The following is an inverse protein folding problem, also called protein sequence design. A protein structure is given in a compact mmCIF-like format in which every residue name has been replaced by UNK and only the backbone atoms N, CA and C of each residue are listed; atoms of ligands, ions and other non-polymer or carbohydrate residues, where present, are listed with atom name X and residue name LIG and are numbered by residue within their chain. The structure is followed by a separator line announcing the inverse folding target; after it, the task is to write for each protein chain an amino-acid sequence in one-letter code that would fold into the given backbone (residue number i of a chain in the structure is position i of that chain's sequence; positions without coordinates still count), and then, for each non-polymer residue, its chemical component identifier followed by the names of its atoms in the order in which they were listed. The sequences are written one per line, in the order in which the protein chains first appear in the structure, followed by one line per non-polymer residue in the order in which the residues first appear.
data_IF_977263770774
#
_entry.id   IF_977263770774
#
_cell.length_a   1.000
_cell.length_b   1.000
_cell.length_c   1.000
_cell.angle_alpha   90.00
_cell.angle_beta   90.00
_cell.angle_gamma   90.00
#
_symmetry.space_group_name_H-M   'P 1'
#
loop_
_entity.id
_entity.type
_entity.pdbx_description
1 polymer ?
#
# COMPACT_ATOMS: atom_id res chain seq x y z
N UNK A 1 48.47 -45.15 3.55
CA UNK A 1 47.95 -46.17 3.23
C UNK A 1 46.65 -46.98 3.93
N UNK A 2 45.66 -46.17 3.83
CA UNK A 2 44.98 -47.25 4.36
C UNK A 2 43.52 -47.73 3.89
N UNK A 3 43.04 -49.41 3.70
CA UNK A 3 42.50 -49.80 3.19
C UNK A 3 41.35 -50.14 4.01
N UNK A 4 39.96 -50.50 3.78
CA UNK A 4 38.96 -51.35 3.89
C UNK A 4 37.63 -51.11 4.42
N UNK A 5 36.60 -50.94 3.60
CA UNK A 5 35.20 -51.47 3.46
C UNK A 5 34.62 -51.87 4.50
N UNK A 6 33.48 -50.94 4.75
CA UNK A 6 32.22 -52.20 4.55
C UNK A 6 31.02 -51.76 4.35
N UNK A 7 29.90 -52.48 3.44
CA UNK A 7 28.68 -51.70 2.69
C UNK A 7 28.25 -51.75 3.60
N UNK A 8 26.68 -50.94 3.01
CA UNK A 8 25.61 -51.11 3.58
C UNK A 8 24.61 -51.07 1.79
N UNK A 9 23.19 -52.25 1.38
CA UNK A 9 22.72 -52.14 0.16
C UNK A 9 21.30 -52.33 0.85
N UNK A 10 20.83 -51.46 0.64
CA UNK A 10 18.87 -51.76 0.27
C UNK A 10 18.53 -50.77 -0.36
N UNK A 11 17.54 -50.39 -1.59
CA UNK A 11 17.03 -51.37 -2.26
C UNK A 11 15.99 -51.46 -1.88
N UNK A 12 14.77 -50.87 -1.98
CA UNK A 12 12.93 -51.53 -2.48
C UNK A 12 12.45 -49.64 -2.95
N UNK A 13 11.28 -50.10 -4.18
CA UNK A 13 11.12 -50.79 -4.96
C UNK A 13 9.66 -50.25 -5.18
N UNK A 14 9.47 -49.75 -6.76
CA UNK A 14 8.42 -49.67 -7.37
C UNK A 14 7.01 -48.86 -6.83
N UNK A 15 6.02 -48.66 -7.67
CA UNK A 15 5.45 -48.62 -8.87
C UNK A 15 4.49 -47.70 -9.50
N UNK A 16 4.56 -47.10 -10.40
CA UNK A 16 3.69 -47.07 -11.62
C UNK A 16 2.66 -45.69 -11.32
N UNK A 17 2.24 -45.41 -12.32
CA UNK A 17 1.71 -45.02 -13.54
C UNK A 17 0.12 -44.29 -13.39
N UNK A 18 -0.32 -43.30 -13.72
CA UNK A 18 -2.01 -43.01 -14.20
C UNK A 18 -1.88 -41.88 -14.98
N UNK A 19 -1.64 -41.69 -15.99
CA UNK A 19 -1.89 -40.65 -17.28
C UNK A 19 -3.62 -40.52 -17.33
N UNK A 20 -4.30 -39.31 -17.01
CA UNK A 20 -6.04 -39.44 -17.06
C UNK A 20 -6.11 -38.28 -18.19
N UNK A 21 -6.30 -38.34 -19.60
CA UNK A 21 -6.54 -37.11 -20.41
C UNK A 21 -8.22 -36.78 -20.17
N UNK A 22 -8.57 -36.02 -19.56
CA UNK A 22 -9.83 -36.01 -19.54
C UNK A 22 -10.48 -35.08 -21.07
N UNK A 23 -11.51 -36.01 -21.17
CA UNK A 23 -12.02 -35.44 -22.20
C UNK A 23 -13.71 -34.71 -21.76
N UNK A 24 -13.55 -32.96 -22.33
CA UNK A 24 -14.43 -32.64 -22.02
C UNK A 24 -15.84 -32.56 -22.78
N UNK A 25 -16.61 -33.24 -22.75
CA UNK A 25 -18.33 -33.81 -22.95
C UNK A 25 -18.83 -32.43 -22.21
N UNK A 26 -19.33 -31.33 -23.58
CA UNK A 26 -20.65 -30.40 -22.92
C UNK A 26 -21.94 -30.69 -23.62
N UNK A 27 -22.44 -31.63 -22.62
CA UNK A 27 -23.77 -31.45 -22.63
C UNK A 27 -24.70 -30.35 -21.60
N UNK A 28 -25.47 -29.40 -22.33
CA UNK A 28 -26.28 -28.62 -21.98
C UNK A 28 -27.63 -28.98 -21.47
N UNK A 29 -28.33 -29.09 -20.67
CA UNK A 29 -29.65 -28.39 -20.53
C UNK A 29 -30.65 -28.86 -18.94
N UNK A 30 -31.06 -27.69 -17.94
CA UNK A 30 -32.19 -27.59 -17.49
C UNK A 30 -32.46 -28.37 -16.06
N UNK A 31 -32.50 -27.89 -15.50
CA UNK A 31 -33.41 -27.57 -14.05
C UNK A 31 -33.64 -28.59 -13.15
N UNK A 32 -33.83 -28.67 -11.81
CA UNK A 32 -34.06 -28.03 -10.70
C UNK A 32 -33.65 -28.14 -9.72
N UNK A 33 -33.75 -27.36 -8.88
CA UNK A 33 -33.05 -27.57 -7.60
C UNK A 33 -33.57 -29.03 -6.49
N UNK A 34 -32.40 -28.88 -5.72
CA UNK A 34 -32.27 -29.14 -4.22
C UNK A 34 -30.74 -29.44 -3.68
N UNK A 35 -30.99 -29.07 -2.19
CA UNK A 35 -30.04 -28.53 -1.60
C UNK A 35 -28.67 -29.54 -1.17
N UNK A 36 -27.32 -29.06 -1.29
CA UNK A 36 -26.15 -29.72 -0.50
C UNK A 36 -25.58 -29.06 -0.49
N UNK A 37 -25.13 -28.81 1.13
CA UNK A 37 -23.70 -27.98 1.82
C UNK A 37 -22.45 -28.07 0.80
N UNK A 38 -22.04 -26.93 0.10
CA UNK A 38 -20.99 -26.55 -0.38
C UNK A 38 -20.20 -26.04 0.59
N UNK A 39 -18.98 -26.18 1.41
CA UNK A 39 -18.44 -25.55 2.47
C UNK A 39 -17.25 -25.16 1.61
N UNK A 40 -17.44 -23.76 1.13
CA UNK A 40 -16.56 -23.06 0.31
C UNK A 40 -15.85 -22.22 1.37
N UNK A 41 -14.51 -22.58 1.88
CA UNK A 41 -13.53 -21.83 2.11
C UNK A 41 -13.81 -20.04 2.02
N UNK A 42 -14.37 -19.56 2.79
CA UNK A 42 -14.62 -18.17 2.81
C UNK A 42 -13.45 -17.30 2.30
N UNK A 43 -13.20 -16.58 1.45
CA UNK A 43 -11.78 -16.33 0.66
C UNK A 43 -12.52 -14.70 1.70
N UNK A 44 -11.49 -14.10 2.49
CA UNK A 44 -12.14 -13.10 3.41
C UNK A 44 -11.78 -12.15 2.56
N UNK A 45 -13.23 -11.56 2.26
CA UNK A 45 -13.69 -9.93 1.38
C UNK A 45 -13.12 -9.06 2.21
N UNK A 46 -11.60 -8.99 1.59
CA UNK A 46 -11.19 -7.29 2.29
C UNK A 46 -12.22 -6.58 2.06
N UNK A 47 -12.92 -6.05 2.68
CA UNK A 47 -13.65 -4.46 2.67
C UNK A 47 -12.97 -3.57 2.66
N UNK A 48 -12.98 -2.80 1.50
CA UNK A 48 -11.92 -1.84 1.07
C UNK A 48 -13.25 -0.11 1.06
N UNK A 49 -12.86 -0.13 1.92
CA UNK A 49 -13.91 1.25 2.47
C UNK A 49 -13.19 2.94 1.57
N UNK A 50 -14.39 3.52 0.86
CA UNK A 50 -13.64 4.45 0.08
C UNK A 50 -13.72 6.14 0.76
N UNK A 51 -12.82 7.08 0.63
CA UNK A 51 -12.85 7.80 1.21
C UNK A 51 -12.99 9.44 0.79
N UNK A 52 -13.60 10.44 1.26
CA UNK A 52 -14.67 11.51 0.58
C UNK A 52 -13.14 12.10 0.67
N UNK A 53 -12.60 12.80 -0.07
CA UNK A 53 -11.61 13.72 0.17
C UNK A 53 -11.99 15.05 -0.20
N UNK A 54 -12.48 16.00 0.62
CA UNK A 54 -12.48 16.95 0.85
C UNK A 54 -11.96 17.28 -0.20
N UNK A 55 -12.27 17.98 -0.87
CA UNK A 55 -11.70 18.60 -2.54
C UNK A 55 -10.74 19.65 -1.62
N UNK A 56 -9.33 20.06 -2.21
CA UNK A 56 -8.19 20.53 -2.17
C UNK A 56 -7.36 20.35 -0.78
N UNK A 57 -5.85 20.74 -0.94
CA UNK A 57 -5.16 21.22 0.12
C UNK A 57 -5.70 22.25 0.70
N UNK A 58 -5.80 22.44 2.07
CA UNK A 58 -6.07 23.67 2.87
C UNK A 58 -4.66 23.81 3.78
N UNK A 59 -4.39 25.06 2.81
CA UNK A 59 -2.82 25.65 3.21
C UNK A 59 -2.41 26.73 2.27
N UNK A 60 -1.61 27.44 2.46
CA UNK A 60 -0.54 28.46 2.00
C UNK A 60 -0.19 27.78 0.29
N UNK A 61 -0.72 28.12 -0.60
CA UNK A 61 0.28 27.95 -2.11
C UNK A 61 1.62 28.62 -1.79
N UNK A 62 2.19 28.18 -0.78
CA UNK A 62 3.22 28.46 -0.49
C UNK A 62 4.63 28.02 -1.34
N UNK A 63 4.82 28.99 -2.48
CA UNK A 63 6.05 28.53 -3.79
C UNK A 63 7.28 28.92 -2.62
N UNK A 64 7.98 27.77 -1.99
CA UNK A 64 9.10 28.42 -1.37
C UNK A 64 10.30 27.90 -2.41
N UNK A 65 10.05 28.50 -4.03
CA UNK A 65 10.74 28.80 -4.52
C UNK A 65 11.81 28.29 -4.78
N UNK A 66 12.98 29.01 -4.17
CA UNK A 66 14.48 29.13 -3.95
C UNK A 66 14.65 27.58 -3.38
N UNK A 67 13.70 26.76 -2.92
CA UNK A 67 14.31 25.44 -2.41
C UNK A 67 13.65 24.18 -3.01
N UNK A 68 12.53 24.52 -3.54
CA UNK A 68 11.96 23.86 -4.71
C UNK A 68 10.78 22.69 -4.53
N UNK A 69 10.31 23.55 -2.98
CA UNK A 69 9.24 23.05 -2.20
C UNK A 69 8.10 23.81 -2.64
N UNK A 70 6.97 22.75 -2.76
CA UNK A 70 5.76 23.70 -3.16
C UNK A 70 4.48 22.23 -2.21
N UNK A 71 3.33 22.89 -2.22
CA UNK A 71 2.09 22.56 -2.50
C UNK A 71 0.58 22.67 -3.33
N UNK A 72 -0.15 22.11 -3.88
CA UNK A 72 -1.22 22.79 -4.61
C UNK A 72 -2.38 21.70 -4.44
N UNK A 73 -3.09 21.74 -4.86
CA UNK A 73 -4.90 21.42 -4.87
C UNK A 73 -4.66 19.60 -4.66
N UNK A 74 -3.44 19.10 -5.59
CA UNK A 74 -3.43 17.62 -5.61
C UNK A 74 -1.91 17.20 -5.72
N UNK A 75 -0.98 18.00 -5.83
CA UNK A 75 0.26 17.92 -6.29
C UNK A 75 1.51 18.39 -5.12
N UNK A 76 2.29 16.90 -4.09
CA UNK A 76 3.21 18.14 -3.58
C UNK A 76 4.69 17.53 -4.01
N UNK A 77 5.40 18.95 -3.95
CA UNK A 77 6.82 19.36 -4.35
C UNK A 77 7.46 18.76 -3.09
N UNK A 78 8.36 17.68 -3.18
CA UNK A 78 9.67 17.98 -1.65
C UNK A 78 10.89 17.15 -2.36
N UNK A 79 11.77 18.82 -2.85
CA UNK A 79 12.37 19.15 -3.18
C UNK A 79 12.80 18.61 -4.68
N UNK A 80 13.33 17.26 -4.80
CA UNK A 80 13.80 16.80 -5.85
C UNK A 80 12.88 15.61 -6.08
N UNK A 81 11.74 15.51 -5.49
CA UNK A 81 10.70 14.47 -6.09
C UNK A 81 8.70 15.13 -5.88
N UNK A 82 8.56 14.64 -6.40
CA UNK A 82 6.88 15.15 -6.86
C UNK A 82 5.86 13.76 -6.65
N UNK A 83 4.71 14.49 -6.34
CA UNK A 83 3.77 13.34 -5.96
C UNK A 83 2.65 14.20 -6.00
N UNK A 84 2.08 13.33 -7.24
CA UNK A 84 0.69 13.85 -7.55
C UNK A 84 -0.57 12.73 -7.01
N UNK A 85 -1.16 13.40 -6.11
CA UNK A 85 -2.07 11.92 -5.27
C UNK A 85 -3.15 12.17 -6.10
N UNK A 86 -3.64 10.69 -5.81
CA UNK A 86 -4.61 10.04 -6.58
C UNK A 86 -5.40 9.99 -5.79
N UNK A 87 -6.28 8.60 -5.69
CA UNK A 87 -7.16 7.99 -5.01
C UNK A 87 -7.02 7.96 -3.16
N UNK A 88 -8.03 7.95 -2.82
CA UNK A 88 -7.34 7.22 -1.08
C UNK A 88 -8.65 6.55 -0.38
N UNK A 89 -8.10 5.54 0.35
CA UNK A 89 -9.25 4.42 0.72
C UNK A 89 -8.77 3.96 1.85
N UNK A 90 -10.20 3.39 2.79
CA UNK A 90 -9.46 2.35 4.36
C UNK A 90 -9.36 1.23 3.85
N UNK A 91 -8.42 0.37 4.05
CA UNK A 91 -8.32 -0.99 3.74
C UNK A 91 -8.52 -1.38 5.14
N UNK A 92 -8.41 -3.29 5.78
CA UNK A 92 -7.85 -3.97 6.90
C UNK A 92 -6.81 -4.53 6.55
N UNK A 93 -5.78 -4.02 7.89
CA UNK A 93 -4.37 -4.67 7.88
C UNK A 93 -4.84 -5.87 8.15
N UNK A 94 -3.44 -6.46 8.10
CA UNK A 94 -3.39 -8.07 8.69
C UNK A 94 -3.33 -8.76 10.19
N UNK A 95 -3.61 -7.57 10.54
CA UNK A 95 -3.74 -7.43 12.44
C UNK A 95 -5.53 -7.26 12.87
N UNK A 96 -6.47 -6.66 11.45
CA UNK A 96 -7.56 -6.13 11.68
C UNK A 96 -7.58 -4.70 11.81
N UNK A 97 -6.49 -4.09 12.06
CA UNK A 97 -6.53 -2.48 12.28
C UNK A 97 -6.70 -2.13 10.50
N UNK A 98 -7.64 -0.36 10.46
CA UNK A 98 -7.84 0.64 9.48
C UNK A 98 -6.89 1.17 9.66
N UNK A 99 -6.74 0.80 8.34
CA UNK A 99 -5.48 1.73 7.92
C UNK A 99 -6.16 2.44 6.47
N UNK A 100 -5.90 4.49 6.80
CA UNK A 100 -5.83 4.70 5.48
C UNK A 100 -4.45 4.85 4.89
N UNK A 101 -4.72 4.57 3.14
CA UNK A 101 -3.96 4.47 2.02
C UNK A 101 -4.60 5.37 1.10
N UNK A 102 -3.15 6.67 0.96
CA UNK A 102 -3.15 8.02 -0.22
C UNK A 102 -2.44 6.97 -1.22
N UNK A 103 -2.77 7.13 -2.48
CA UNK A 103 -2.31 6.66 -3.91
C UNK A 103 -1.69 7.70 -4.13
N UNK A 104 -0.47 7.75 -4.97
CA UNK A 104 0.35 9.02 -5.30
C UNK A 104 1.43 8.49 -6.04
N UNK A 105 1.45 9.09 -7.50
CA UNK A 105 2.34 8.55 -8.51
C UNK A 105 3.97 9.95 -8.27
N UNK A 106 4.88 8.95 -7.44
CA UNK A 106 5.88 9.77 -7.23
C UNK A 106 6.89 9.96 -9.00
N UNK A 107 7.46 11.06 -8.63
CA UNK A 107 7.90 11.39 -10.08
C UNK A 107 9.18 12.04 -9.55
N UNK A 108 10.75 11.52 -10.03
CA UNK A 108 11.93 12.45 -9.56
C UNK A 108 11.83 13.23 -10.72
N UNK A 109 12.29 14.52 -9.99
CA UNK A 109 12.48 15.57 -11.30
C UNK A 109 13.55 16.35 -11.29
N UNK A 110 14.58 15.73 -10.53
CA UNK A 110 15.85 16.46 -11.01
C UNK A 110 16.51 15.44 -11.75
N UNK A 111 18.08 15.65 -11.65
CA UNK A 111 19.00 15.00 -13.25
C UNK A 111 19.82 13.78 -12.80
N UNK A 112 19.08 13.38 -11.33
CA UNK A 112 19.94 12.44 -10.74
C UNK A 112 19.41 11.22 -9.96
N UNK A 113 19.85 10.16 -10.07
CA UNK A 113 18.97 9.29 -9.02
C UNK A 113 18.78 9.40 -7.66
N UNK A 114 17.71 9.16 -7.32
CA UNK A 114 17.37 9.76 -5.70
C UNK A 114 16.62 8.32 -5.07
N UNK A 115 17.18 8.14 -4.06
CA UNK A 115 16.87 7.27 -3.01
C UNK A 115 15.59 7.78 -2.43
N UNK A 116 14.54 7.00 -2.35
CA UNK A 116 12.48 7.89 -2.14
C UNK A 116 12.61 7.75 -0.53
N UNK A 117 13.38 6.64 0.29
CA UNK A 117 13.43 6.64 1.57
C UNK A 117 13.46 8.04 2.17
N UNK A 118 14.36 8.84 1.74
CA UNK A 118 14.75 9.99 2.44
C UNK A 118 13.68 11.17 3.15
N UNK A 119 12.19 11.19 2.40
CA UNK A 119 11.55 12.67 2.46
C UNK A 119 10.61 11.93 3.42
N UNK A 120 10.03 10.92 3.18
CA UNK A 120 8.49 9.95 4.19
C UNK A 120 8.42 10.61 5.60
N UNK A 121 9.39 10.32 6.37
CA UNK A 121 9.19 10.42 7.96
C UNK A 121 8.78 12.01 8.29
N UNK A 122 9.85 12.81 7.74
CA UNK A 122 9.82 14.64 8.24
C UNK A 122 8.89 15.38 7.68
N UNK A 123 8.00 14.92 6.47
CA UNK A 123 7.94 16.15 5.82
C UNK A 123 6.16 15.45 5.47
N UNK A 124 5.39 14.47 5.96
CA UNK A 124 4.21 14.43 5.62
C UNK A 124 4.07 13.29 6.90
N UNK A 125 2.78 13.86 7.52
CA UNK A 125 2.64 12.85 9.03
C UNK A 125 0.98 13.36 9.02
N UNK A 126 0.13 12.13 9.71
CA UNK A 126 -1.03 12.21 9.65
C UNK A 126 -1.67 12.60 11.42
N UNK A 127 -2.33 12.99 11.69
CA UNK A 127 -3.57 13.31 12.80
C UNK A 127 -4.85 12.64 12.75
N UNK A 128 -4.94 12.06 13.91
CA UNK A 128 -6.83 11.62 14.23
C UNK A 128 -7.40 12.53 15.52
N UNK A 129 -8.01 12.92 15.74
CA UNK A 129 -8.73 13.39 17.03
C UNK A 129 -9.40 12.14 17.48
N UNK A 130 -9.32 12.29 19.14
CA UNK A 130 -9.50 10.41 19.94
C UNK A 130 -9.88 11.29 21.00
N UNK A 131 -11.01 11.58 21.55
CA UNK A 131 -11.97 11.73 23.04
C UNK A 131 -10.99 13.66 22.57
N UNK A 132 -10.69 13.95 23.55
CA UNK A 132 -10.06 15.32 23.66
C UNK A 132 -8.49 15.69 23.47
N UNK A 133 -8.12 14.24 22.79
CA UNK A 133 -6.56 14.60 22.44
C UNK A 133 -6.38 14.61 20.90
N UNK A 134 -5.88 15.10 20.09
CA UNK A 134 -4.69 14.64 19.10
C UNK A 134 -4.00 13.56 18.85
N UNK A 135 -3.84 12.95 18.27
CA UNK A 135 -3.55 11.37 17.80
C UNK A 135 -2.55 11.76 16.99
N UNK A 136 -1.00 11.27 16.55
CA UNK A 136 -0.42 11.54 15.93
C UNK A 136 -0.57 9.90 14.97
N UNK A 137 -0.74 10.05 14.00
CA UNK A 137 -1.00 8.31 13.41
C UNK A 137 0.71 7.72 12.77
N UNK A 138 0.31 6.48 13.01
CA UNK A 138 1.56 5.80 12.51
C UNK A 138 1.55 4.88 11.09
N UNK A 139 3.01 5.08 10.84
CA UNK A 139 2.85 4.31 9.44
C UNK A 139 3.26 2.99 9.62
N UNK A 140 2.58 2.04 8.59
CA UNK A 140 2.21 0.89 9.11
C UNK A 140 2.44 -0.21 8.00
N UNK A 141 3.69 -0.05 7.43
CA UNK A 141 3.99 -0.64 5.88
C UNK A 141 3.80 -2.44 6.30
N UNK A 142 4.01 -2.88 7.56
CA UNK A 142 3.84 -4.20 7.74
C UNK A 142 3.04 -4.49 8.12
N UNK A 143 1.66 -3.54 8.35
CA UNK A 143 0.24 -4.22 8.25
C UNK A 143 -0.43 -3.80 6.98
N UNK A 144 -0.02 -3.73 6.12
CA UNK A 144 -0.29 -4.02 4.84
C UNK A 144 -0.68 -5.74 4.44
N UNK A 145 -1.85 -5.89 3.20
CA UNK A 145 -1.73 -7.46 3.18
C UNK A 145 -1.00 -7.50 2.12
N UNK A 146 -0.57 -8.62 2.08
CA UNK A 146 0.77 -8.33 1.31
C UNK A 146 0.83 -8.72 -0.23
N UNK A 147 -0.69 -9.18 -0.54
CA UNK A 147 -1.45 -9.71 -1.58
C UNK A 147 -1.54 -7.83 -2.38
N UNK A 148 -2.06 -7.13 -1.48
CA UNK A 148 -2.70 -6.19 -2.01
C UNK A 148 -2.22 -5.02 -2.91
N UNK A 149 -2.26 -4.22 -3.68
CA UNK A 149 -1.72 -3.07 -4.65
C UNK A 149 -1.16 -2.41 -3.47
N UNK A 150 -1.40 -1.83 -2.56
CA UNK A 150 -0.92 -0.46 -1.70
C UNK A 150 0.35 -1.60 -0.95
N UNK A 151 -0.04 -2.59 -0.46
CA UNK A 151 1.85 -2.80 -0.48
C UNK A 151 3.05 -3.16 -1.18
N UNK A 152 2.57 -3.68 -2.34
CA UNK A 152 3.34 -3.37 -3.57
C UNK A 152 3.91 -1.88 -3.93
N UNK A 153 2.86 -0.80 -3.94
CA UNK A 153 3.10 0.44 -4.10
C UNK A 153 4.01 0.94 -2.83
N UNK A 154 3.88 0.50 -1.33
CA UNK A 154 5.15 1.15 -0.46
C UNK A 154 6.10 0.02 -0.58
N UNK A 155 6.45 -0.48 -0.79
CA UNK A 155 7.66 -1.26 -1.67
C UNK A 155 8.74 0.36 -2.28
N UNK A 156 8.00 0.74 -2.84
CA UNK A 156 8.68 1.49 -4.04
C UNK A 156 9.90 2.35 -3.32
N UNK A 157 9.46 3.00 -2.38
CA UNK A 157 10.14 3.81 -1.32
C UNK A 157 11.37 3.58 -1.40
N UNK A 158 11.83 2.13 -1.14
CA UNK A 158 12.87 1.24 -1.16
C UNK A 158 13.63 1.57 -2.02
N UNK A 159 13.48 1.96 -3.12
CA UNK A 159 14.09 1.64 -4.85
C UNK A 159 14.03 2.92 -5.44
N UNK A 160 15.85 3.14 -5.88
CA UNK A 160 16.21 4.23 -6.21
C UNK A 160 15.11 4.44 -7.59
N UNK A 161 14.71 5.95 -7.77
CA UNK A 161 14.17 6.35 -8.87
C UNK A 161 15.16 6.94 -9.60
N UNK A 162 15.12 6.56 -10.88
CA UNK A 162 15.93 7.23 -11.98
C UNK A 162 15.42 8.75 -12.54
N UNK A 163 16.46 9.69 -12.95
CA UNK A 163 15.67 10.69 -13.73
C UNK A 163 14.67 10.54 -14.34
N UNK A 164 13.61 11.95 -14.24
CA UNK A 164 12.31 11.50 -15.04
C UNK A 164 11.59 10.65 -15.10
N UNK A 165 11.82 9.33 -14.09
CA UNK A 165 11.10 7.99 -13.76
C UNK A 165 10.32 8.82 -12.77
N UNK A 166 8.70 8.02 -12.97
CA UNK A 166 7.65 7.75 -12.04
C UNK A 166 7.21 6.48 -11.59
N UNK A 167 6.89 5.90 -10.67
CA UNK A 167 6.89 5.32 -10.07
C UNK A 167 5.26 5.36 -8.98
N UNK A 168 4.29 4.12 -9.08
CA UNK A 168 3.21 4.37 -7.87
C UNK A 168 3.85 4.38 -6.37
N UNK A 169 3.14 4.82 -5.65
CA UNK A 169 3.60 4.81 -4.26
C UNK A 169 2.28 4.79 -3.40
N UNK A 170 2.21 4.47 -1.83
CA UNK A 170 1.11 4.95 -0.85
C UNK A 170 1.61 5.31 0.32
N UNK A 171 1.34 6.74 0.35
CA UNK A 171 0.82 6.95 2.15
C UNK A 171 0.37 6.01 2.81
N UNK A 172 0.47 5.42 3.81
CA UNK A 172 -0.36 4.43 4.94
C UNK A 172 -0.42 4.79 6.27
N UNK A 173 -1.40 4.74 6.85
CA UNK A 173 -1.39 5.55 8.29
C UNK A 173 -2.51 4.91 9.15
N UNK A 174 -1.97 4.04 10.10
CA UNK A 174 -3.00 3.27 10.84
C UNK A 174 -4.07 4.38 12.06
N UNK A 175 -5.20 3.86 11.52
CA UNK A 175 -6.15 4.82 11.98
C UNK A 175 -7.15 4.67 13.44
N UNK A 176 -7.20 5.32 14.28
CA UNK A 176 -7.22 4.73 15.98
C UNK A 176 -8.93 4.74 16.05
N UNK A 177 -9.68 5.75 15.08
CA UNK A 177 -10.87 5.70 14.79
C UNK A 177 -11.88 6.10 13.63
N UNK A 178 -13.10 6.11 13.05
CA UNK A 178 -13.44 6.38 12.15
C UNK A 178 -13.63 7.84 12.03
N UNK A 179 -12.99 8.56 13.02
CA UNK A 179 -13.60 10.25 12.38
C UNK A 179 -12.34 10.84 11.33
N UNK A 180 -12.48 12.21 11.15
CA UNK A 180 -11.71 13.17 10.16
C UNK A 180 -10.28 12.74 10.19
N UNK A 181 -9.08 12.64 9.16
CA UNK A 181 -7.81 12.80 9.54
C UNK A 181 -7.55 13.57 8.78
N UNK A 182 -6.64 14.12 9.20
CA UNK A 182 -5.93 15.50 8.92
C UNK A 182 -4.58 14.71 8.69
N UNK A 183 -3.30 15.25 6.86
CA UNK A 183 -2.54 14.53 6.28
C UNK A 183 -2.22 16.29 6.33
N UNK A 184 -0.70 16.23 6.83
CA UNK A 184 -0.12 17.40 6.93
C UNK A 184 1.42 17.58 5.83
N UNK A 185 1.25 18.18 5.41
CA UNK A 185 2.32 18.18 4.36
C UNK A 185 4.13 20.08 4.72
N UNK A 186 4.44 19.02 4.88
CA UNK A 186 5.83 20.45 5.24
C UNK A 186 6.76 20.50 4.08
N UNK A 187 7.79 21.58 4.41
CA UNK A 187 8.83 22.24 3.86
C UNK A 187 10.31 21.61 4.40
N UNK A 188 11.41 21.70 3.32
CA UNK A 188 12.83 21.11 4.16
C UNK A 188 13.37 22.32 4.96
N UNK A 189 12.51 23.25 5.22
CA UNK A 189 13.26 24.66 6.52
C UNK A 189 12.35 24.16 7.59
N UNK A 190 12.81 23.83 8.74
CA UNK A 190 12.19 24.34 10.04
C UNK A 190 10.93 23.66 10.33
N UNK A 191 10.41 22.79 9.56
CA UNK A 191 9.14 21.79 9.43
C UNK A 191 8.12 22.91 9.36
N UNK A 192 8.20 24.33 8.54
CA UNK A 192 7.00 25.03 7.97
C UNK A 192 6.03 24.39 7.35
N UNK A 193 5.00 23.99 8.01
CA UNK A 193 3.74 23.56 7.12
C UNK A 193 3.40 24.11 5.81
N UNK A 194 3.51 23.45 5.05
CA UNK A 194 2.85 24.05 3.92
C UNK A 194 1.23 23.89 3.40
N UNK A 195 0.88 23.13 4.02
CA UNK A 195 -0.41 22.52 4.14
C UNK A 195 -1.11 21.43 4.38
N UNK A 196 -2.56 20.92 4.66
CA UNK A 196 -2.70 19.97 5.51
C UNK A 196 -3.84 19.35 4.01
N UNK A 197 -4.46 18.22 4.45
CA UNK A 197 -5.82 17.87 3.56
C UNK A 197 -6.42 17.03 5.04
N UNK A 198 -7.67 17.45 4.70
CA UNK A 198 -8.67 16.70 5.70
C UNK A 198 -9.23 15.52 4.90
N UNK A 199 -9.49 14.01 5.27
CA UNK A 199 -9.69 12.87 4.85
C UNK A 199 -11.32 12.77 5.73
N UNK A 200 -12.27 12.27 4.76
CA UNK A 200 -13.97 11.87 5.58
C UNK A 200 -13.83 10.57 5.69
N UNK A 201 -13.99 9.47 6.16
CA UNK A 201 -14.38 8.41 5.65
C UNK A 201 -15.84 7.95 5.86
N UNK A 202 -16.09 8.09 3.88
CA UNK A 202 -17.44 7.31 3.98
C UNK A 202 -18.41 6.15 4.33
N UNK A 203 -19.15 6.04 4.73
CA UNK A 203 -20.22 5.11 5.30
C UNK A 203 -21.01 4.69 4.80
#
# INVERSE_FOLDING_TARGET
MFQNKKKLVSLLVFATVAVAAFAIVLSTNANQNKDTADSRSEAQSSSKVSVSNDSKFDGYTNQNSSNGWWLNDTTYKAGNLRFDFEDSEVITGTDNSKILVMHAKMSNVSQKNIDSVVIYSDTIWAKQKSNNQEVNLQNVDAKLPKDSPAFQEAKNFRKQLLPGQSTEVVLNFELVNDGPITVHFAGAADGLELGQKTLTIQK
#
